data_IF_129083115948
#
_entry.id   IF_129083115948
#
_cell.length_a   1.000
_cell.length_b   1.000
_cell.length_c   1.000
_cell.angle_alpha   90.00
_cell.angle_beta   90.00
_cell.angle_gamma   90.00
#
_symmetry.space_group_name_H-M   'P 1'
#
loop_
_entity.id
_entity.type
_entity.pdbx_description
1 polymer ?
#
# COMPACT_ATOMS: atom_id res chain seq x y z
N UNK A 1 -7.41 -18.02 -2.84
CA UNK A 1 -6.24 -17.87 -3.25
C UNK A 1 -6.11 -16.48 -3.64
N UNK A 2 -5.00 -15.97 -3.96
CA UNK A 2 -4.24 -14.86 -5.08
C UNK A 2 -4.28 -15.34 -6.20
N UNK A 3 -4.66 -14.79 -7.47
CA UNK A 3 -5.62 -13.41 -7.47
C UNK A 3 -7.17 -13.79 -7.17
N UNK A 4 -7.97 -12.88 -6.55
CA UNK A 4 -9.52 -13.10 -6.01
C UNK A 4 -10.46 -11.72 -6.23
N UNK A 5 -11.90 -11.76 -5.64
CA UNK A 5 -12.28 -10.28 -5.80
C UNK A 5 -12.11 -9.68 -5.21
N UNK A 6 -10.75 -9.30 -4.22
CA UNK A 6 -10.65 -8.56 -3.89
C UNK A 6 -9.01 -7.90 -4.46
N UNK A 7 -8.50 -8.80 -4.13
CA UNK A 7 -7.32 -8.85 -4.64
C UNK A 7 -6.54 -9.50 -6.20
N UNK A 8 -5.83 -7.82 -6.85
CA UNK A 8 -5.79 -8.73 -8.45
C UNK A 8 -3.81 -8.40 -8.22
N UNK A 9 -3.51 -9.16 -9.51
CA UNK A 9 -2.01 -8.84 -9.76
C UNK A 9 -2.01 -8.01 -10.90
N UNK A 10 -0.63 -7.02 -10.89
CA UNK A 10 -0.65 -5.85 -11.75
C UNK A 10 0.66 -6.24 -12.07
N UNK A 11 0.89 -5.69 -13.54
CA UNK A 11 2.15 -5.76 -14.41
C UNK A 11 2.83 -4.19 -14.16
N UNK A 12 2.30 -3.64 -13.53
CA UNK A 12 2.40 -1.67 -14.05
C UNK A 12 4.55 -1.61 -13.43
N UNK A 13 4.67 -2.87 -13.03
CA UNK A 13 6.34 -2.73 -12.21
C UNK A 13 6.87 -3.59 -12.88
N UNK A 14 6.33 -4.33 -14.23
CA UNK A 14 6.89 -5.48 -14.89
C UNK A 14 8.71 -4.95 -15.48
N UNK A 15 8.56 -3.19 -15.76
CA UNK A 15 9.95 -3.11 -16.13
C UNK A 15 10.17 -2.40 -15.20
N UNK A 16 9.88 -2.29 -13.87
CA UNK A 16 11.02 -1.49 -12.64
C UNK A 16 10.43 0.21 -12.39
N UNK A 17 9.28 0.49 -13.46
CA UNK A 17 9.03 2.07 -13.53
C UNK A 17 7.93 2.39 -12.69
N UNK A 18 7.52 1.55 -11.95
CA UNK A 18 6.79 2.55 -10.19
C UNK A 18 7.53 2.43 -9.22
N UNK A 19 8.42 0.92 -8.85
CA UNK A 19 9.66 0.94 -8.00
C UNK A 19 10.41 0.09 -8.40
N UNK A 20 11.83 0.54 -8.67
CA UNK A 20 12.85 -0.11 -9.19
C UNK A 20 13.45 -1.40 -8.17
N UNK A 21 12.73 -0.83 -6.66
CA UNK A 21 13.36 -1.41 -5.40
C UNK A 21 12.09 -2.12 -5.10
N UNK A 22 11.21 -2.97 -6.28
CA UNK A 22 10.06 -4.03 -5.78
C UNK A 22 10.49 -4.75 -6.95
N UNK A 23 9.50 -6.02 -6.60
CA UNK A 23 9.65 -7.07 -7.54
C UNK A 23 8.64 -6.60 -8.97
N UNK A 24 8.57 -7.55 -9.99
CA UNK A 24 8.29 -7.07 -11.50
C UNK A 24 6.38 -7.21 -10.97
N UNK A 25 5.87 -8.14 -10.42
CA UNK A 25 4.84 -8.71 -10.30
C UNK A 25 4.42 -8.22 -8.43
N UNK A 26 3.07 -6.88 -8.51
CA UNK A 26 2.59 -6.79 -7.64
C UNK A 26 1.31 -7.14 -7.41
N UNK A 27 0.80 -7.50 -5.62
CA UNK A 27 -0.79 -7.60 -5.91
C UNK A 27 -1.16 -6.43 -4.72
N UNK A 28 -2.62 -5.79 -5.30
CA UNK A 28 -2.99 -4.38 -4.99
C UNK A 28 -4.37 -4.82 -4.99
N UNK A 29 -5.22 -3.83 -4.17
CA UNK A 29 -6.59 -4.24 -4.28
C UNK A 29 -7.39 -4.24 -5.33
N UNK A 30 -8.06 -5.16 -5.94
CA UNK A 30 -8.45 -5.33 -6.84
C UNK A 30 -9.57 -4.19 -7.60
N UNK A 31 -10.05 -2.94 -6.92
CA UNK A 31 -10.42 -1.86 -7.09
C UNK A 31 -9.70 -0.31 -7.35
N UNK A 32 -8.55 -0.46 -7.21
CA UNK A 32 -7.26 0.72 -7.36
C UNK A 32 -7.00 -0.39 -9.02
N UNK A 33 -6.97 1.02 -9.90
CA UNK A 33 -6.24 1.08 -11.15
C UNK A 33 -4.73 1.39 -11.23
N UNK A 34 -4.19 0.98 -12.24
CA UNK A 34 -2.54 1.24 -12.49
C UNK A 34 -2.34 2.70 -12.18
N UNK A 35 -2.90 3.65 -12.84
CA UNK A 35 -3.45 4.65 -12.77
C UNK A 35 -2.88 5.90 -11.00
N UNK A 36 -4.15 4.97 -10.53
CA UNK A 36 -3.88 5.13 -9.46
C UNK A 36 -2.47 5.14 -8.35
N UNK A 37 -1.72 3.66 -8.41
CA UNK A 37 -0.81 3.04 -8.42
C UNK A 37 0.28 4.49 -8.63
N UNK A 38 0.45 4.89 -9.39
CA UNK A 38 1.31 6.16 -9.82
C UNK A 38 1.49 7.14 -8.90
N UNK A 39 0.21 7.29 -8.56
CA UNK A 39 -0.29 8.82 -7.67
C UNK A 39 -0.24 8.32 -6.56
N UNK A 40 0.10 6.94 -6.06
CA UNK A 40 0.26 6.29 -4.72
C UNK A 40 1.49 6.21 -4.28
N UNK A 41 2.35 5.53 -5.52
CA UNK A 41 4.16 5.67 -5.37
C UNK A 41 4.84 7.08 -5.15
N UNK A 42 4.04 8.19 -5.66
CA UNK A 42 4.62 9.39 -5.81
C UNK A 42 4.19 10.12 -4.20
N UNK A 43 3.65 9.51 -3.69
CA UNK A 43 3.36 10.00 -2.50
C UNK A 43 4.33 9.15 -1.11
N UNK A 44 4.89 7.96 -2.21
CA UNK A 44 5.37 6.93 -0.71
C UNK A 44 6.71 7.07 -0.88
N UNK A 45 8.02 7.16 -0.67
CA UNK A 45 9.29 7.15 -0.33
C UNK A 45 9.97 6.10 -1.27
N UNK A 46 10.29 6.30 -2.33
CA UNK A 46 11.02 5.59 -3.10
C UNK A 46 10.36 4.58 -3.98
N UNK A 47 9.16 5.38 -4.21
CA UNK A 47 7.59 4.74 -4.81
C UNK A 47 7.56 3.16 -4.32
N UNK A 48 7.68 3.42 -3.06
CA UNK A 48 7.18 1.47 -2.29
C UNK A 48 5.86 1.93 -1.56
N UNK A 49 5.05 1.54 -2.96
CA UNK A 49 3.44 1.41 -2.40
C UNK A 49 3.11 0.59 -1.50
N UNK A 50 2.16 0.21 -0.73
CA UNK A 50 1.78 -0.96 -0.03
C UNK A 50 1.12 -2.10 -0.93
N UNK A 51 2.13 -2.94 -0.40
CA UNK A 51 1.59 -4.19 -1.41
C UNK A 51 0.86 -5.33 -0.90
N UNK A 52 0.27 -6.28 -1.15
CA UNK A 52 0.05 -7.37 -0.06
C UNK A 52 1.55 -8.43 -0.09
N UNK A 53 1.63 -9.25 1.32
CA UNK A 53 2.56 -10.23 1.76
C UNK A 53 2.31 -11.07 1.94
N UNK A 54 0.59 -11.02 2.66
CA UNK A 54 0.11 -12.51 3.30
C UNK A 54 -1.29 -12.14 3.14
N UNK A 55 -2.14 -13.14 2.81
CA UNK A 55 -3.63 -13.26 3.08
C UNK A 55 -3.88 -14.49 4.06
N UNK A 56 -4.93 -14.06 5.31
CA UNK A 56 -5.42 -15.35 5.93
C UNK A 56 -6.44 -16.35 5.00
N UNK A 57 -5.63 -17.41 4.68
CA UNK A 57 -7.06 -18.44 4.18
C UNK A 57 -8.48 -18.00 4.59
N UNK A 58 -9.00 -18.14 5.72
CA UNK A 58 -10.47 -18.13 6.27
C UNK A 58 -10.81 -16.59 6.10
N UNK A 59 -10.26 -15.84 7.34
CA UNK A 59 -10.32 -14.66 8.01
C UNK A 59 -10.62 -12.92 7.04
N UNK A 60 -9.61 -13.28 5.41
CA UNK A 60 -9.01 -12.40 4.70
C UNK A 60 -8.71 -11.56 5.01
N UNK A 61 -8.26 -11.04 6.06
CA UNK A 61 -6.82 -10.74 7.16
C UNK A 61 -5.98 -10.27 6.15
N UNK A 62 -5.13 -9.36 5.98
CA UNK A 62 -4.35 -9.20 5.26
C UNK A 62 -2.78 -8.66 5.82
N UNK A 63 -1.59 -8.75 5.53
CA UNK A 63 -0.36 -7.84 6.02
C UNK A 63 -0.41 -7.20 5.06
N UNK A 64 0.18 -5.81 4.32
CA UNK A 64 0.41 -5.27 3.24
C UNK A 64 2.19 -4.54 4.19
N UNK A 65 3.01 -4.32 3.08
CA UNK A 65 3.97 -3.76 3.40
C UNK A 65 4.32 -2.47 2.27
N UNK A 66 4.60 -1.34 3.17
CA UNK A 66 5.09 -0.32 2.08
C UNK A 66 6.61 0.52 2.68
N UNK A 67 6.80 1.76 2.47
CA UNK A 67 7.65 2.83 3.19
C UNK A 67 6.64 3.66 3.86
N UNK A 68 7.74 4.53 4.40
CA UNK A 68 6.90 5.56 4.83
C UNK A 68 6.34 6.48 4.00
N UNK A 69 5.50 7.50 4.12
CA UNK A 69 4.45 8.28 3.72
C UNK A 69 5.37 9.90 3.36
N UNK A 70 5.02 10.62 2.09
CA UNK A 70 5.92 11.76 2.46
C UNK A 70 5.33 12.96 2.61
N UNK A 71 4.87 13.02 3.83
CA UNK A 71 4.07 14.19 4.63
C UNK A 71 4.86 15.21 4.71
N UNK A 72 5.75 15.18 5.28
CA UNK A 72 6.73 16.24 5.14
C UNK A 72 6.88 17.44 6.00
N UNK A 73 7.59 18.45 6.64
CA UNK A 73 7.23 19.77 7.51
C UNK A 73 5.68 20.19 7.43
N UNK A 74 5.14 20.52 6.23
CA UNK A 74 4.07 21.00 5.63
C UNK A 74 2.60 20.11 5.59
N UNK A 75 2.75 18.76 6.48
CA UNK A 75 1.76 18.22 6.71
C UNK A 75 0.70 17.85 5.39
N UNK A 76 1.65 17.77 4.02
CA UNK A 76 1.04 16.98 3.31
C UNK A 76 0.20 15.75 3.32
N UNK A 77 -0.99 15.71 2.85
CA UNK A 77 -1.55 14.57 2.31
C UNK A 77 -1.97 14.22 0.78
N UNK A 78 -2.14 12.79 0.60
CA UNK A 78 -2.52 12.09 -0.71
C UNK A 78 -3.89 11.48 -0.71
N UNK A 79 -4.61 11.98 -1.03
CA UNK A 79 -6.10 11.03 -1.29
C UNK A 79 -6.12 10.02 -2.07
N UNK A 80 -5.19 9.50 -3.06
CA UNK A 80 -5.20 8.30 -3.48
C UNK A 80 -4.84 7.51 -2.49
N UNK A 81 -3.46 8.41 -1.56
CA UNK A 81 -3.27 7.13 -0.74
C UNK A 81 -3.98 6.71 0.15
N UNK A 82 -4.67 7.53 1.04
CA UNK A 82 -5.63 7.38 1.58
C UNK A 82 -6.98 6.36 1.67
N UNK A 83 -7.40 6.56 -0.03
CA UNK A 83 -8.24 5.73 -0.39
C UNK A 83 -7.71 4.50 -0.98
N UNK A 84 -6.13 4.52 -1.31
CA UNK A 84 -5.88 3.01 -1.26
C UNK A 84 -6.20 1.93 0.35
N UNK A 85 -5.45 2.68 1.37
CA UNK A 85 -5.64 2.75 2.66
C UNK A 85 -6.82 1.94 2.63
N UNK A 86 -7.77 2.59 2.26
CA UNK A 86 -9.33 2.46 2.57
C UNK A 86 -9.80 0.93 1.72
N UNK A 87 -9.15 1.11 0.63
CA UNK A 87 -9.41 -0.29 -0.25
C UNK A 87 -9.07 -1.46 0.45
N UNK A 88 -7.85 -1.41 0.95
CA UNK A 88 -6.73 -2.64 1.61
C UNK A 88 -7.54 -2.71 2.63
N UNK A 89 -8.28 -2.03 3.68
CA UNK A 89 -9.51 -1.86 4.97
C UNK A 89 -11.21 -2.96 4.55
N UNK A 90 -11.44 -2.45 3.20
CA UNK A 90 -12.55 -2.89 2.06
C UNK A 90 -12.87 -3.96 2.28
N UNK A 91 -11.15 -5.05 1.98
CA UNK A 91 -10.64 -6.09 1.04
C UNK A 91 -10.95 -6.84 2.38
N UNK A 92 -11.08 -6.45 3.89
CA UNK A 92 -11.55 -7.46 4.71
C UNK A 92 -12.95 -7.22 4.78
N UNK A 93 -14.26 -8.10 4.66
CA UNK A 93 -15.52 -7.64 5.50
C UNK A 93 -15.86 -7.77 6.79
N UNK A 94 -14.76 -8.50 7.71
CA UNK A 94 -15.13 -9.02 9.23
C UNK A 94 -13.91 -7.76 9.73
N UNK A 95 -13.92 -6.48 9.38
CA UNK A 95 -13.48 -5.57 10.14
C UNK A 95 -13.42 -3.99 9.59
N UNK A 96 -13.91 -3.06 10.12
CA UNK A 96 -13.68 -1.49 10.50
C UNK A 96 -12.75 -0.65 10.19
N UNK A 97 -12.02 -1.31 10.56
CA UNK A 97 -10.07 -0.80 11.54
C UNK A 97 -9.09 -1.26 10.81
N UNK A 98 -7.94 -0.78 10.18
CA UNK A 98 -6.83 -1.12 9.38
C UNK A 98 -6.08 -0.62 11.04
N UNK A 99 -4.85 -1.50 10.59
CA UNK A 99 -3.79 -1.44 11.77
C UNK A 99 -2.33 -1.02 10.90
N UNK A 100 -1.61 0.22 11.34
CA UNK A 100 -0.06 0.77 10.64
C UNK A 100 0.61 0.49 11.98
N UNK A 101 1.81 -0.73 11.34
CA UNK A 101 2.70 -0.50 12.44
C UNK A 101 3.63 -0.11 11.90
N UNK A 102 4.34 1.50 12.79
CA UNK A 102 5.49 2.01 12.08
C UNK A 102 6.40 1.05 12.97
N UNK A 103 7.77 0.44 12.49
CA UNK A 103 8.68 -0.28 13.45
C UNK A 103 9.60 1.05 13.52
N UNK A 104 9.78 2.06 13.51
CA UNK A 104 10.21 2.62 14.28
C UNK A 104 9.50 3.73 15.53
N UNK A 105 11.02 4.02 16.47
CA UNK A 105 10.21 4.48 17.88
C UNK A 105 9.86 5.71 17.31
N UNK A 106 8.68 6.30 18.34
CA UNK A 106 8.06 7.75 17.44
C UNK A 106 9.24 8.50 17.55
N UNK A 107 10.18 9.10 18.16
CA UNK A 107 11.18 9.87 17.85
C UNK A 107 11.97 10.28 16.51
N UNK A 108 11.86 9.00 15.89
CA UNK A 108 12.61 8.29 14.43
C UNK A 108 11.51 9.10 13.68
N UNK A 109 10.01 8.58 13.61
CA UNK A 109 8.79 8.66 12.98
C UNK A 109 8.87 10.33 12.57
N UNK A 110 9.11 10.90 13.95
CA UNK A 110 9.35 12.80 13.82
C UNK A 110 10.24 13.34 13.16
N UNK A 111 11.21 12.51 13.36
CA UNK A 111 12.43 13.19 12.44
C UNK A 111 12.13 13.04 11.10
N UNK A 112 11.70 11.84 10.74
CA UNK A 112 11.70 12.18 8.97
C UNK A 112 10.34 12.39 8.67
N UNK A 113 9.84 13.15 9.32
CA UNK A 113 8.43 13.85 8.99
C UNK A 113 8.44 14.94 7.89
#
# INVERSE_FOLDING_TARGET
>A
GIPNESWRMTSINEQYELCDTYPALLVVPANIPDEELKKVAAFRSRGRIPVLSWVHPESQATITRCSQPMVGVSGKRSKEDEKYLQAIMDSNAQSHKILIFDARPSVNAVANK
#
